data_IF_660051557846
#
_entry.id   IF_660051557846
#
_cell.length_a   1.000
_cell.length_b   1.000
_cell.length_c   1.000
_cell.angle_alpha   90.00
_cell.angle_beta   90.00
_cell.angle_gamma   90.00
#
_symmetry.space_group_name_H-M   'P 1'
#
loop_
_entity.id
_entity.type
_entity.pdbx_description
1 polymer ?
#
# COMPACT_ATOMS: atom_id res chain seq x y z
N UNK A 1 -39.01 -15.84 -52.53
CA UNK A 1 -38.71 -15.59 -51.83
C UNK A 1 -39.64 -16.09 -50.40
N UNK A 2 -39.27 -17.59 -49.70
CA UNK A 2 -40.01 -17.91 -48.57
C UNK A 2 -40.29 -17.13 -47.40
N UNK A 3 -40.89 -17.02 -46.87
CA UNK A 3 -41.62 -15.68 -45.85
C UNK A 3 -41.06 -16.50 -44.80
N UNK A 4 -40.30 -16.39 -43.61
CA UNK A 4 -40.07 -16.65 -42.22
C UNK A 4 -41.11 -16.82 -41.46
N UNK A 5 -41.28 -17.79 -40.65
CA UNK A 5 -42.64 -18.57 -40.18
C UNK A 5 -42.60 -17.48 -39.18
N UNK A 6 -44.10 -16.93 -38.01
CA UNK A 6 -44.27 -15.62 -37.56
C UNK A 6 -43.37 -16.09 -35.66
N UNK A 7 -43.09 -17.60 -36.00
CA UNK A 7 -42.79 -18.26 -34.53
C UNK A 7 -41.00 -17.85 -34.13
N UNK A 8 -40.50 -17.97 -35.34
CA UNK A 8 -39.30 -17.70 -35.59
C UNK A 8 -38.55 -15.75 -35.36
N UNK A 9 -39.62 -15.32 -35.56
CA UNK A 9 -39.36 -13.90 -35.20
C UNK A 9 -39.60 -13.64 -33.51
N UNK A 10 -40.30 -13.86 -32.87
CA UNK A 10 -40.77 -14.07 -31.16
C UNK A 10 -39.27 -14.60 -30.77
N UNK A 11 -39.21 -15.84 -31.42
CA UNK A 11 -37.89 -16.06 -30.64
C UNK A 11 -36.58 -15.80 -30.61
N UNK A 12 -36.30 -14.37 -31.90
CA UNK A 12 -35.26 -13.92 -31.59
C UNK A 12 -35.25 -12.52 -30.91
N UNK A 13 -36.70 -12.05 -30.43
CA UNK A 13 -36.72 -10.80 -29.42
C UNK A 13 -36.61 -10.97 -28.42
N UNK A 14 -36.28 -12.47 -27.89
CA UNK A 14 -36.26 -12.59 -26.40
C UNK A 14 -34.66 -12.81 -25.40
N UNK A 15 -33.83 -12.30 -26.20
CA UNK A 15 -32.33 -12.80 -25.48
C UNK A 15 -31.86 -11.64 -26.04
N UNK A 16 -31.86 -10.45 -26.80
CA UNK A 16 -30.94 -9.46 -27.00
C UNK A 16 -31.10 -8.22 -26.02
N UNK A 17 -30.42 -7.90 -25.35
CA UNK A 17 -30.64 -6.72 -24.51
C UNK A 17 -30.11 -5.87 -25.55
N UNK A 18 -30.41 -4.93 -26.38
CA UNK A 18 -30.60 -4.14 -27.11
C UNK A 18 -29.08 -3.65 -27.42
N UNK A 19 -28.34 -3.86 -28.44
CA UNK A 19 -26.65 -3.00 -28.82
C UNK A 19 -26.58 -2.23 -27.71
N UNK A 20 -27.51 -1.29 -28.29
CA UNK A 20 -27.46 0.21 -27.24
C UNK A 20 -27.02 0.38 -25.81
N UNK A 21 -27.84 -0.73 -25.17
CA UNK A 21 -27.74 -0.32 -23.76
C UNK A 21 -26.59 -1.15 -23.44
N UNK A 22 -26.07 -1.99 -24.01
CA UNK A 22 -24.26 -2.49 -23.73
C UNK A 22 -23.53 -1.04 -24.31
N UNK A 23 -23.96 -0.56 -25.48
CA UNK A 23 -22.74 0.31 -25.56
C UNK A 23 -23.17 1.66 -24.44
N UNK A 24 -24.02 1.95 -23.99
CA UNK A 24 -24.55 2.64 -23.14
C UNK A 24 -24.01 2.60 -21.84
N UNK A 25 -23.87 1.55 -21.55
CA UNK A 25 -23.42 0.80 -19.78
C UNK A 25 -21.78 0.75 -19.89
N UNK A 26 -21.31 0.65 -21.15
CA UNK A 26 -19.97 0.43 -21.53
C UNK A 26 -19.33 2.40 -21.36
N UNK A 27 -20.06 2.84 -22.17
CA UNK A 27 -19.84 4.59 -22.00
C UNK A 27 -19.73 5.32 -20.85
N UNK A 28 -20.91 5.11 -20.12
CA UNK A 28 -21.30 5.56 -19.03
C UNK A 28 -20.46 4.88 -17.60
N UNK A 29 -19.29 4.16 -17.57
CA UNK A 29 -18.59 3.92 -17.16
C UNK A 29 -17.04 3.61 -17.35
N UNK A 30 -16.79 3.61 -18.42
CA UNK A 30 -15.39 3.37 -18.94
C UNK A 30 -15.07 4.99 -19.25
N UNK A 31 -15.22 6.24 -18.81
CA UNK A 31 -14.57 7.67 -19.01
C UNK A 31 -15.15 8.50 -17.34
N UNK A 32 -13.39 9.17 -17.09
CA UNK A 32 -13.38 9.79 -16.11
C UNK A 32 -14.41 11.16 -16.84
N UNK A 33 -14.47 11.67 -15.42
CA UNK A 33 -15.36 13.23 -16.05
C UNK A 33 -14.74 13.86 -16.93
N UNK A 34 -13.45 13.49 -17.36
CA UNK A 34 -12.37 14.70 -17.95
C UNK A 34 -12.46 13.62 -19.27
N UNK A 35 -13.60 12.60 -19.85
CA UNK A 35 -13.61 12.00 -20.95
C UNK A 35 -12.51 11.11 -21.04
N UNK A 36 -10.90 10.95 -20.22
CA UNK A 36 -10.00 9.72 -20.57
C UNK A 36 -10.82 8.53 -19.95
N UNK A 37 -9.93 7.52 -20.25
CA UNK A 37 -10.15 6.47 -19.66
C UNK A 37 -9.66 5.96 -18.81
N UNK A 38 -10.04 5.36 -17.82
CA UNK A 38 -9.49 4.60 -16.24
C UNK A 38 -8.75 3.54 -17.05
N UNK A 39 -7.85 3.00 -16.28
CA UNK A 39 -6.94 2.55 -15.82
C UNK A 39 -7.37 0.72 -16.24
N UNK A 40 -6.75 -0.41 -15.91
CA UNK A 40 -7.17 -1.57 -16.18
C UNK A 40 -7.54 -2.04 -14.58
N UNK A 41 -6.68 -1.92 -13.99
CA UNK A 41 -6.94 -1.84 -12.47
C UNK A 41 -8.03 -1.34 -11.57
N UNK A 42 -8.53 0.34 -12.44
CA UNK A 42 -10.03 0.83 -11.83
C UNK A 42 -11.09 0.28 -12.14
N UNK A 43 -10.88 -0.09 -13.41
CA UNK A 43 -11.76 -1.38 -14.27
C UNK A 43 -12.28 -2.74 -13.11
N UNK A 44 -11.06 -3.41 -12.92
CA UNK A 44 -11.00 -4.13 -11.88
C UNK A 44 -12.05 -4.32 -10.44
N UNK A 45 -11.12 -3.20 -10.17
CA UNK A 45 -11.70 -2.69 -8.67
C UNK A 45 -13.13 -2.00 -8.74
N UNK A 46 -13.55 -1.62 -9.86
CA UNK A 46 -14.95 -1.59 -9.49
C UNK A 46 -16.12 -2.62 -10.22
N UNK A 47 -15.18 -3.47 -10.79
CA UNK A 47 -16.66 -4.57 -10.67
C UNK A 47 -16.43 -5.29 -9.85
N UNK A 48 -15.42 -5.82 -8.52
CA UNK A 48 -15.16 -6.67 -7.81
C UNK A 48 -16.19 -5.17 -6.70
N UNK A 49 -15.81 -4.59 -6.54
CA UNK A 49 -16.78 -3.49 -5.62
C UNK A 49 -18.54 -3.59 -5.92
N UNK A 50 -18.69 -3.64 -6.91
CA UNK A 50 -20.09 -3.92 -7.35
C UNK A 50 -20.14 -5.85 -6.88
N UNK A 51 -19.76 -6.39 -7.37
CA UNK A 51 -20.08 -7.67 -6.95
C UNK A 51 -20.01 -8.18 -5.26
N UNK A 52 -18.54 -7.37 -4.63
CA UNK A 52 -19.06 -7.00 -3.13
C UNK A 52 -20.18 -7.02 -3.06
N UNK A 53 -21.09 -6.12 -3.01
CA UNK A 53 -21.72 -5.19 -2.68
C UNK A 53 -23.17 -5.88 -3.04
N UNK A 54 -23.13 -6.10 -4.18
CA UNK A 54 -23.91 -7.49 -4.96
C UNK A 54 -24.41 -8.95 -3.31
N UNK A 55 -22.92 -9.37 -2.87
CA UNK A 55 -23.18 -10.26 -1.94
C UNK A 55 -23.57 -9.80 -0.74
N UNK A 56 -23.24 -9.41 -0.52
CA UNK A 56 -23.18 -8.80 1.42
C UNK A 56 -24.03 -7.74 1.14
N UNK A 57 -24.82 -6.84 0.50
CA UNK A 57 -25.48 -5.90 0.58
C UNK A 57 -26.76 -6.41 -0.27
N UNK A 58 -27.27 -6.96 -1.32
CA UNK A 58 -28.27 -7.12 -2.41
C UNK A 58 -29.32 -7.83 -1.59
N UNK A 59 -30.91 -7.49 -1.41
CA UNK A 59 -31.98 -8.38 -1.49
C UNK A 59 -31.60 -9.35 -2.01
N UNK A 60 -31.08 -9.09 -3.20
CA UNK A 60 -31.31 -10.80 -3.77
C UNK A 60 -29.66 -11.26 -3.65
N UNK A 61 -30.19 -12.81 -3.47
CA UNK A 61 -28.90 -13.71 -2.81
C UNK A 61 -28.91 -14.26 -3.75
N UNK A 62 -26.84 -14.34 -3.61
CA UNK A 62 -26.36 -15.49 -4.40
C UNK A 62 -26.10 -14.94 -5.75
N UNK A 63 -26.05 -13.65 -5.97
CA UNK A 63 -25.50 -12.93 -6.90
C UNK A 63 -24.07 -13.22 -7.27
N UNK A 64 -23.25 -14.03 -8.61
CA UNK A 64 -22.09 -13.53 -8.71
C UNK A 64 -21.99 -13.08 -9.93
N UNK A 65 -21.45 -11.86 -10.20
CA UNK A 65 -21.38 -11.39 -11.54
C UNK A 65 -20.03 -12.31 -12.48
N UNK A 66 -19.17 -12.98 -11.81
CA UNK A 66 -18.03 -13.14 -12.03
C UNK A 66 -18.42 -15.29 -13.27
N UNK A 67 -19.50 -15.56 -12.46
CA UNK A 67 -19.74 -16.78 -12.30
C UNK A 67 -21.41 -17.16 -13.22
N UNK A 68 -21.78 -16.13 -12.61
CA UNK A 68 -24.00 -16.50 -13.17
C UNK A 68 -23.46 -16.38 -14.58
N UNK A 69 -24.26 -17.21 -15.12
CA UNK A 69 -24.43 -16.95 -16.60
C UNK A 69 -25.43 -16.01 -16.69
N UNK A 70 -26.38 -15.53 -15.83
CA UNK A 70 -27.03 -14.25 -16.21
C UNK A 70 -26.46 -13.26 -16.33
N UNK A 71 -24.94 -12.77 -15.81
CA UNK A 71 -24.29 -12.15 -16.30
C UNK A 71 -23.17 -12.15 -17.33
N UNK A 72 -23.38 -12.88 -17.98
CA UNK A 72 -22.29 -12.91 -19.46
C UNK A 72 -22.30 -11.68 -20.45
N UNK A 73 -23.23 -11.62 -20.82
CA UNK A 73 -23.07 -9.80 -20.95
C UNK A 73 -22.51 -8.59 -20.93
N UNK A 74 -22.93 -8.68 -19.34
CA UNK A 74 -21.56 -7.60 -18.58
C UNK A 74 -20.08 -8.17 -18.30
N UNK A 75 -19.65 -9.62 -18.35
CA UNK A 75 -18.44 -10.17 -18.68
C UNK A 75 -17.43 -9.80 -19.88
N UNK A 76 -18.54 -9.71 -20.45
CA UNK A 76 -18.14 -9.90 -22.00
C UNK A 76 -17.73 -8.30 -22.63
N UNK A 77 -18.44 -7.74 -21.92
CA UNK A 77 -18.33 -5.97 -22.14
C UNK A 77 -16.97 -5.75 -21.17
N UNK A 78 -17.08 -6.15 -19.73
CA UNK A 78 -15.72 -5.79 -19.04
C UNK A 78 -14.29 -6.21 -19.60
N UNK A 79 -14.65 -7.85 -20.40
CA UNK A 79 -13.46 -8.14 -20.93
C UNK A 79 -12.85 -7.29 -22.09
N UNK A 80 -13.97 -7.24 -22.90
CA UNK A 80 -13.92 -6.34 -24.35
C UNK A 80 -12.96 -5.23 -24.15
N UNK A 81 -13.39 -4.31 -22.79
CA UNK A 81 -12.54 -2.98 -22.13
C UNK A 81 -11.57 -3.23 -22.12
N UNK A 82 -10.99 -4.15 -21.18
CA UNK A 82 -9.73 -4.96 -20.37
C UNK A 82 -8.80 -5.01 -21.65
N UNK A 83 -9.32 -5.57 -22.45
CA UNK A 83 -8.54 -6.13 -23.60
C UNK A 83 -8.02 -4.97 -24.22
N UNK A 84 -8.93 -3.44 -24.32
CA UNK A 84 -8.69 -2.71 -25.18
C UNK A 84 -8.12 -1.70 -24.99
N UNK A 85 -8.05 -1.46 -23.53
CA UNK A 85 -6.97 -0.74 -22.44
C UNK A 85 -5.99 -1.08 -22.23
N UNK A 86 -5.77 -2.64 -22.16
CA UNK A 86 -4.40 -3.06 -22.15
C UNK A 86 -3.30 -2.58 -23.65
N UNK A 87 -4.04 -3.48 -24.77
CA UNK A 87 -3.33 -2.51 -25.89
C UNK A 87 -3.06 -1.46 -25.93
N UNK A 88 -4.18 -0.43 -25.50
CA UNK A 88 -3.76 0.82 -25.35
C UNK A 88 -2.57 1.15 -24.47
N UNK A 89 -1.97 0.05 -23.96
CA UNK A 89 -1.25 0.82 -22.52
C UNK A 89 -1.28 0.98 -21.31
N UNK A 90 -2.76 1.02 -21.24
CA UNK A 90 -3.37 1.31 -19.80
C UNK A 90 -3.52 0.07 -18.76
N UNK A 91 -3.04 -1.10 -19.50
CA UNK A 91 -3.06 -2.62 -18.34
C UNK A 91 -1.95 -2.71 -17.74
N UNK A 92 -0.66 -1.78 -18.64
CA UNK A 92 0.31 -2.30 -17.38
C UNK A 92 0.80 -1.16 -16.24
N UNK A 93 1.06 -1.30 -15.37
CA UNK A 93 1.75 -0.09 -14.47
C UNK A 93 3.12 -0.65 -14.14
N UNK A 94 3.74 0.55 -15.06
CA UNK A 94 5.23 0.17 -14.40
C UNK A 94 5.55 0.52 -13.21
N UNK A 95 6.43 0.25 -12.35
CA UNK A 95 7.01 0.52 -10.93
C UNK A 95 7.60 1.84 -11.12
N UNK A 96 8.21 2.60 -9.76
CA UNK A 96 9.28 3.51 -9.82
C UNK A 96 10.55 2.42 -10.31
N UNK A 97 11.03 2.83 -11.00
CA UNK A 97 12.77 2.88 -10.32
C UNK A 97 13.67 2.56 -9.84
N UNK A 98 14.08 2.04 -9.79
CA UNK A 98 15.06 1.74 -8.25
C UNK A 98 15.93 2.79 -8.25
N UNK A 99 16.31 3.30 -7.02
CA UNK A 99 17.60 4.15 -6.50
C UNK A 99 18.86 2.88 -6.72
N UNK A 100 19.82 3.86 -7.51
CA UNK A 100 21.22 3.71 -7.51
C UNK A 100 21.84 3.78 -6.20
N UNK A 101 23.05 3.02 -5.89
CA UNK A 101 23.78 3.31 -4.73
C UNK A 101 24.13 4.91 -4.37
N UNK A 102 24.76 4.95 -5.65
CA UNK A 102 24.83 6.85 -5.31
C UNK A 102 24.25 7.63 -5.25
N UNK A 103 22.89 7.24 -5.96
CA UNK A 103 21.61 8.09 -5.14
C UNK A 103 20.77 7.99 -3.54
N UNK A 104 21.10 6.68 -3.57
CA UNK A 104 20.90 6.61 -1.95
C UNK A 104 21.79 7.44 -1.17
N UNK A 105 23.21 7.41 -1.65
CA UNK A 105 24.23 8.40 -0.37
C UNK A 105 23.80 9.96 -0.54
N UNK A 106 23.70 9.88 -1.95
CA UNK A 106 23.27 11.55 -2.31
C UNK A 106 22.13 12.03 -1.24
N UNK A 107 20.99 11.16 -1.18
CA UNK A 107 19.84 11.65 -0.42
C UNK A 107 20.04 11.02 0.61
N UNK A 108 20.76 10.49 1.83
CA UNK A 108 21.47 10.22 2.49
C UNK A 108 22.22 11.38 3.51
N UNK A 109 23.07 11.86 2.18
CA UNK A 109 23.98 13.58 2.43
C UNK A 109 23.25 14.54 2.50
N UNK A 110 21.82 14.37 2.09
CA UNK A 110 21.03 15.65 2.31
C UNK A 110 20.81 16.38 3.29
N UNK A 111 21.24 17.44 3.28
CA UNK A 111 20.83 18.46 4.77
C UNK A 111 19.81 18.02 5.68
N UNK A 112 18.63 17.77 5.34
CA UNK A 112 17.21 17.56 5.92
C UNK A 112 17.46 15.82 6.35
N UNK A 113 18.57 14.75 6.45
CA UNK A 113 18.38 13.75 6.54
C UNK A 113 19.92 13.65 7.51
N UNK A 114 20.52 14.70 7.30
CA UNK A 114 22.14 14.31 7.92
C UNK A 114 22.01 13.80 9.74
N UNK A 115 20.67 13.68 10.62
CA UNK A 115 20.61 12.92 11.72
C UNK A 115 21.20 14.55 12.78
N UNK A 116 21.54 15.28 12.64
CA UNK A 116 21.86 16.63 13.28
C UNK A 116 20.82 17.09 14.05
N UNK A 117 19.28 17.01 14.04
CA UNK A 117 18.23 17.26 14.81
C UNK A 117 17.53 15.94 15.32
N UNK A 118 16.78 15.78 16.22
CA UNK A 118 15.62 14.89 16.51
C UNK A 118 14.98 14.25 15.01
N UNK A 119 14.07 15.69 14.72
CA UNK A 119 13.48 15.41 13.61
C UNK A 119 13.79 14.61 12.03
N UNK A 120 15.44 15.46 11.89
CA UNK A 120 16.47 15.16 10.71
C UNK A 120 16.78 13.64 10.81
N UNK A 121 16.71 13.09 11.89
CA UNK A 121 17.46 11.56 12.64
C UNK A 121 16.63 10.65 12.00
N UNK A 122 14.81 10.96 12.91
CA UNK A 122 13.90 10.33 12.50
C UNK A 122 13.66 10.39 11.01
N UNK A 123 14.04 11.10 10.33
CA UNK A 123 13.86 10.92 8.86
C UNK A 123 15.08 9.88 8.13
N UNK A 124 16.03 9.97 8.61
CA UNK A 124 16.99 9.13 7.96
C UNK A 124 16.70 7.95 8.61
N UNK A 125 16.88 7.65 9.57
CA UNK A 125 15.93 5.98 10.29
C UNK A 125 14.95 5.34 9.06
N UNK A 126 14.12 6.58 8.91
CA UNK A 126 12.85 6.34 7.85
C UNK A 126 13.16 5.79 6.59
N UNK A 127 13.73 6.32 6.56
CA UNK A 127 14.10 6.41 5.10
C UNK A 127 15.28 4.91 4.85
N UNK A 128 16.22 5.23 5.91
CA UNK A 128 16.84 4.15 5.94
C UNK A 128 16.62 2.16 5.69
N UNK A 129 15.08 2.35 7.08
CA UNK A 129 14.37 1.12 6.91
C UNK A 129 13.81 0.80 5.32
N UNK A 130 13.14 1.83 5.01
CA UNK A 130 12.27 1.94 3.46
C UNK A 130 13.26 1.06 2.50
N UNK A 131 14.03 1.60 2.53
CA UNK A 131 15.50 1.42 1.37
C UNK A 131 16.11 -0.25 1.88
N UNK A 132 16.78 0.14 3.22
CA UNK A 132 17.74 -1.16 3.14
C UNK A 132 16.66 -2.89 3.71
N UNK A 133 15.41 -2.49 4.52
CA UNK A 133 14.51 -3.13 4.96
C UNK A 133 13.48 -3.74 4.01
N UNK A 134 12.97 -2.79 2.76
CA UNK A 134 12.03 -2.94 2.07
C UNK A 134 10.75 -2.54 2.40
N UNK A 135 10.76 -2.33 3.34
CA UNK A 135 9.30 -1.87 4.41
C UNK A 135 9.16 -0.82 3.52
N UNK A 136 7.39 -1.25 3.82
CA UNK A 136 5.87 -0.62 3.19
C UNK A 136 5.46 0.22 4.01
N UNK A 137 4.94 1.51 3.74
CA UNK A 137 4.29 2.45 4.43
C UNK A 137 3.13 2.06 5.89
N UNK A 138 2.62 0.67 5.70
CA UNK A 138 1.93 -0.43 7.24
C UNK A 138 2.84 -0.63 7.56
N UNK A 139 4.12 -1.25 7.36
CA UNK A 139 4.99 -2.31 7.89
C UNK A 139 5.78 -1.13 9.03
N UNK A 140 5.88 -0.16 8.46
CA UNK A 140 6.34 0.96 9.42
C UNK A 140 5.83 1.08 10.50
N UNK A 141 4.43 1.19 10.71
CA UNK A 141 3.50 1.40 11.50
C UNK A 141 4.13 0.42 12.90
N UNK A 142 4.09 -0.72 12.52
CA UNK A 142 4.32 -1.64 13.56
C UNK A 142 5.54 -2.14 13.82
N UNK A 143 6.48 -1.63 13.73
CA UNK A 143 7.57 -1.63 14.44
C UNK A 143 7.86 -1.02 15.68
N UNK A 144 8.87 -2.14 16.24
CA UNK A 144 9.23 -1.61 17.86
C UNK A 144 11.00 -1.25 17.67
N UNK A 145 11.04 -0.73 18.66
CA UNK A 145 12.36 -0.72 19.33
C UNK A 145 13.32 -1.40 19.43
N UNK A 146 12.72 -2.89 20.06
CA UNK A 146 13.36 -3.83 20.75
C UNK A 146 12.89 -5.04 19.30
N UNK A 147 12.78 -4.51 18.33
CA UNK A 147 12.03 -5.82 17.03
C UNK A 147 13.94 -5.89 16.63
N UNK A 148 15.10 -4.66 16.68
CA UNK A 148 15.99 -4.64 15.94
C UNK A 148 17.59 -4.86 17.15
N UNK A 149 17.85 -5.73 17.17
CA UNK A 149 18.83 -6.88 17.54
C UNK A 149 20.52 -6.46 17.15
N UNK A 150 20.79 -5.85 17.59
CA UNK A 150 22.58 -5.43 17.41
C UNK A 150 23.03 -7.06 17.36
N UNK A 151 23.73 -7.18 16.14
CA UNK A 151 24.38 -8.50 15.95
C UNK A 151 26.14 -7.72 16.19
N UNK A 152 27.18 -9.04 16.72
CA UNK A 152 28.69 -8.95 16.83
C UNK A 152 29.19 -8.10 15.70
N UNK A 153 28.80 -8.14 14.57
CA UNK A 153 29.58 -7.62 13.64
C UNK A 153 28.96 -5.79 13.32
N UNK A 154 28.44 -5.69 14.30
CA UNK A 154 27.63 -4.26 14.68
C UNK A 154 26.71 -3.87 13.80
N UNK A 155 26.14 -4.74 12.62
CA UNK A 155 25.19 -4.93 11.61
C UNK A 155 23.76 -5.40 12.86
N UNK A 156 22.39 -5.59 12.72
CA UNK A 156 21.39 -5.84 12.90
C UNK A 156 20.57 -7.08 12.27
N UNK A 157 19.98 -7.61 13.33
CA UNK A 157 18.84 -8.69 12.76
C UNK A 157 17.59 -7.82 13.15
N UNK A 158 16.84 -7.28 12.44
CA UNK A 158 15.59 -6.83 12.21
C UNK A 158 14.24 -7.53 11.98
N UNK A 159 13.53 -8.04 13.07
CA UNK A 159 12.33 -8.98 13.46
C UNK A 159 10.85 -8.29 12.81
N UNK A 160 10.20 -8.60 11.82
CA UNK A 160 9.35 -8.36 11.30
C UNK A 160 8.16 -9.43 11.33
N UNK A 161 7.22 -8.84 12.58
CA UNK A 161 6.28 -9.69 12.85
C UNK A 161 4.94 -9.70 12.15
N UNK A 162 4.71 -8.37 11.49
CA UNK A 162 3.44 -8.76 10.66
C UNK A 162 3.82 -7.86 8.95
N UNK A 163 4.45 -9.15 7.93
CA UNK A 163 4.58 -8.88 6.93
C UNK A 163 3.03 -8.84 5.82
N UNK A 164 3.53 -7.72 4.81
CA UNK A 164 2.10 -8.20 3.97
C UNK A 164 1.60 -9.41 3.39
N UNK A 165 2.23 -10.68 3.56
CA UNK A 165 1.76 -11.74 2.88
C UNK A 165 1.77 -12.33 4.25
N UNK A 166 2.13 -12.00 5.81
CA UNK A 166 2.01 -12.77 7.06
C UNK A 166 0.95 -11.48 7.50
N UNK A 167 -0.36 -11.65 7.69
CA UNK A 167 -0.64 -10.16 8.28
C UNK A 167 -1.16 -11.15 9.88
N UNK A 168 -1.21 -12.56 9.74
CA UNK A 168 -1.18 -12.91 10.93
C UNK A 168 -3.33 -13.13 11.45
N UNK A 169 -4.18 -13.95 12.18
CA UNK A 169 -5.24 -13.90 12.07
C UNK A 169 -6.00 -12.91 13.39
N UNK A 170 -6.87 -13.20 13.65
CA UNK A 170 -7.79 -12.25 14.65
C UNK A 170 -6.87 -12.22 16.35
N UNK A 171 -6.02 -12.97 16.06
CA UNK A 171 -5.12 -12.95 17.56
C UNK A 171 -3.95 -12.38 17.54
N UNK A 172 -3.82 -11.39 17.59
CA UNK A 172 -2.05 -10.34 17.69
C UNK A 172 -1.03 -11.09 18.42
N UNK A 173 -0.48 -12.28 17.97
CA UNK A 173 0.56 -13.39 18.80
C UNK A 173 1.46 -13.22 17.77
N UNK A 174 2.75 -12.40 18.59
CA UNK A 174 3.99 -11.97 18.19
C UNK A 174 4.99 -13.62 17.82
N UNK A 175 4.03 -14.83 17.51
CA UNK A 175 4.72 -15.93 17.37
C UNK A 175 5.95 -16.02 16.04
N UNK A 176 4.98 -15.99 15.14
CA UNK A 176 6.18 -15.91 14.09
C UNK A 176 7.02 -14.59 12.90
N UNK A 177 8.14 -14.39 13.47
CA UNK A 177 8.62 -13.51 12.32
C UNK A 177 9.32 -13.73 11.72
N UNK A 178 9.45 -12.68 10.26
CA UNK A 178 10.51 -12.59 9.03
C UNK A 178 11.54 -11.63 9.74
N UNK A 179 13.21 -12.83 9.91
CA UNK A 179 14.38 -12.09 10.08
C UNK A 179 14.82 -11.23 8.74
N UNK A 180 14.89 -9.96 9.03
CA UNK A 180 15.50 -9.38 8.34
C UNK A 180 17.12 -8.84 8.75
N UNK A 181 18.39 -8.90 7.33
CA UNK A 181 19.22 -8.54 8.20
C UNK A 181 19.62 -7.48 8.12
N UNK A 182 20.76 -6.38 8.38
CA UNK A 182 20.85 -5.27 8.06
C UNK A 182 22.49 -5.37 8.01
N UNK A 183 23.37 -5.58 7.19
CA UNK A 183 24.98 -5.67 7.69
C UNK A 183 24.84 -4.04 8.10
N UNK A 184 25.96 -4.30 8.56
CA UNK A 184 26.97 -3.10 9.00
C UNK A 184 27.70 -2.14 8.08
N UNK A 185 27.13 -1.17 7.87
CA UNK A 185 27.49 -0.05 6.96
C UNK A 185 27.12 1.20 7.45
N UNK A 186 28.79 1.81 7.50
CA UNK A 186 28.82 3.49 8.22
C UNK A 186 27.99 4.49 7.71
N UNK A 187 27.63 4.53 6.87
CA UNK A 187 26.45 5.47 6.05
C UNK A 187 25.21 5.69 6.89
N UNK A 188 25.28 4.23 7.78
CA UNK A 188 23.56 3.91 7.95
C UNK A 188 23.80 3.28 9.33
N UNK A 189 24.59 2.47 9.84
CA UNK A 189 24.72 1.86 10.88
C UNK A 189 24.70 3.12 12.38
N UNK A 190 25.62 3.71 12.28
CA UNK A 190 25.81 4.64 13.49
C UNK A 190 24.43 5.95 13.44
N UNK A 191 23.90 5.81 12.70
CA UNK A 191 22.25 6.62 12.65
C UNK A 191 21.34 5.75 13.25
N UNK A 192 21.48 4.63 13.17
CA UNK A 192 20.12 3.45 14.07
C UNK A 192 20.55 3.38 15.45
N UNK A 193 22.03 3.30 15.36
CA UNK A 193 22.67 3.38 16.43
C UNK A 193 22.37 4.82 17.71
N UNK A 194 22.59 5.71 16.89
CA UNK A 194 22.25 7.02 17.88
C UNK A 194 21.01 7.21 17.91
N UNK A 195 19.90 7.00 16.92
CA UNK A 195 18.23 7.07 17.27
C UNK A 195 17.88 5.92 18.20
N UNK A 196 18.50 4.51 18.62
CA UNK A 196 17.81 3.74 19.11
C UNK A 196 18.62 3.76 20.64
N UNK A 197 19.56 3.90 20.94
CA UNK A 197 20.29 5.18 22.25
C UNK A 197 19.56 6.07 22.43
N UNK A 198 19.15 6.71 21.43
CA UNK A 198 18.38 8.39 22.29
C UNK A 198 17.26 8.13 22.89
N UNK A 199 16.33 7.14 22.65
CA UNK A 199 15.35 6.38 23.22
C UNK A 199 15.31 6.36 24.38
N UNK A 200 13.68 7.65 25.03
CA UNK A 200 14.22 7.82 26.42
C UNK A 200 13.35 6.13 27.22
N UNK A 201 13.81 6.68 28.47
CA UNK A 201 13.86 5.03 29.22
C UNK A 201 11.98 5.46 29.77
N UNK A 202 11.43 3.77 29.42
CA UNK A 202 10.37 3.91 29.33
C UNK A 202 9.54 4.47 28.18
N UNK A 203 9.78 5.29 27.39
CA UNK A 203 9.57 5.26 25.78
C UNK A 203 8.49 4.38 25.15
N UNK A 204 7.44 4.89 24.31
CA UNK A 204 6.30 3.41 23.48
C UNK A 204 7.23 2.43 23.33
N UNK A 205 6.87 1.65 23.22
CA UNK A 205 7.25 0.32 22.39
C UNK A 205 7.45 0.83 20.56
N UNK A 206 6.76 1.67 20.52
CA UNK A 206 6.75 1.86 18.78
C UNK A 206 8.15 2.43 18.70
N UNK A 207 8.70 1.72 17.54
CA UNK A 207 9.65 2.17 16.47
C UNK A 207 9.91 3.53 16.62
N UNK A 208 8.78 4.12 15.84
CA UNK A 208 9.18 5.56 15.66
C UNK A 208 8.47 6.42 16.20
N UNK A 209 9.26 7.42 17.32
CA UNK A 209 8.82 8.22 18.07
C UNK A 209 8.52 9.42 17.66
N UNK A 210 7.42 10.45 18.49
CA UNK A 210 7.15 12.03 17.74
C UNK A 210 8.26 12.94 18.77
N UNK A 211 8.83 13.96 18.50
CA UNK A 211 9.44 14.94 19.09
C UNK A 211 8.58 15.35 19.57
N UNK A 212 9.24 15.74 20.87
CA UNK A 212 8.08 16.87 21.35
C UNK A 212 8.56 18.21 21.42
N UNK A 213 7.56 18.70 20.57
CA UNK A 213 7.79 20.45 20.98
C UNK A 213 7.10 21.00 21.99
N UNK A 214 8.38 21.21 22.70
CA UNK A 214 8.84 22.12 23.93
C UNK A 214 7.61 22.91 23.98
N UNK A 215 6.32 23.24 24.57
CA UNK A 215 5.68 24.86 25.18
C UNK A 215 6.42 24.76 26.78
N UNK A 216 6.95 25.76 25.99
CA UNK A 216 8.09 26.52 26.83
C UNK A 216 7.88 27.29 28.25
N UNK A 217 6.73 26.54 28.88
CA UNK A 217 6.02 27.27 30.43
C UNK A 217 6.65 26.69 31.75
N UNK A 218 7.06 24.81 31.01
CA UNK A 218 7.12 24.51 32.95
C UNK A 218 8.28 23.37 32.82
N UNK A 219 9.60 23.82 33.00
CA UNK A 219 10.54 23.36 33.57
C UNK A 219 11.65 24.05 33.22
N UNK A 220 12.08 25.23 33.45
CA UNK A 220 13.31 25.48 34.01
C UNK A 220 13.71 25.58 35.39
N UNK A 221 14.05 24.21 35.81
CA UNK A 221 14.36 24.59 37.38
C UNK A 221 15.61 23.41 36.98
N UNK A 222 16.53 23.15 36.85
CA UNK A 222 17.86 22.55 37.41
C UNK A 222 18.07 21.63 35.47
N UNK A 223 19.43 22.28 35.11
CA UNK A 223 20.53 22.22 34.56
C UNK A 223 20.63 21.59 33.17
N UNK A 224 20.69 22.65 32.25
CA UNK A 224 22.25 22.25 31.10
C UNK A 224 22.39 21.38 30.84
N UNK A 225 21.28 20.46 29.83
CA UNK A 225 21.80 19.58 28.77
C UNK A 225 20.61 19.53 27.59
N UNK A 226 20.75 20.27 26.61
CA UNK A 226 20.01 19.66 25.66
C UNK A 226 19.93 18.13 25.56
N UNK A 227 18.49 17.66 26.20
CA UNK A 227 18.31 16.24 26.35
C UNK A 227 16.92 16.51 24.64
N UNK A 228 17.61 15.30 24.17
CA UNK A 228 16.43 14.69 23.05
C UNK A 228 16.16 14.26 23.75
N UNK A 229 14.10 14.47 24.01
CA UNK A 229 13.50 13.91 24.75
C UNK A 229 12.28 13.65 23.44
N UNK A 230 11.76 12.24 23.61
CA UNK A 230 10.90 11.80 22.52
C UNK A 230 9.49 11.27 23.32
N UNK A 231 8.54 11.57 22.95
CA UNK A 231 7.17 11.38 23.67
C UNK A 231 6.20 11.71 23.12
N UNK A 232 4.97 10.82 23.02
CA UNK A 232 3.87 10.66 22.04
C UNK A 232 3.48 11.55 20.78
#
# INVERSE_FOLDING_TARGET
>A
MPRLDSKNKEKLEETTTPVKDKVDFYREFSKKKDGADYSVNSIRAFLAAVNRFLQEKSRIKNIDLYNDSHFKAIKEVVDGKIRFLSKNGKGETKGADSLEANEIIQILNHRLLDGTTPERLLRRVFFINAIYLGLRGGEHALLNGTDFVKCDDGGYNVFIYCSKNNQHGLTENRGKADKLVLANHPEVTPFLDKYLSSRPYGADPNFYLQELKKNLGMMMSLNGLSSLIWKK
#
